data_IF_554609577495
#
_entry.id   IF_554609577495
#
_cell.length_a   1.000
_cell.length_b   1.000
_cell.length_c   1.000
_cell.angle_alpha   90.00
_cell.angle_beta   90.00
_cell.angle_gamma   90.00
#
_symmetry.space_group_name_H-M   'P 1'
#
loop_
_entity.id
_entity.type
_entity.pdbx_description
1 polymer ?
#
# COMPACT_ATOMS: atom_id res chain seq x y z
N UNK A 1 -36.35 -19.34 -52.60
CA UNK A 1 -36.31 -18.83 -51.63
C UNK A 1 -34.71 -18.45 -51.48
N UNK A 2 -34.74 -17.14 -51.45
CA UNK A 2 -33.41 -16.52 -51.18
C UNK A 2 -32.60 -16.28 -50.27
N UNK A 3 -31.67 -17.00 -49.37
CA UNK A 3 -30.67 -16.82 -48.08
C UNK A 3 -30.40 -15.92 -48.36
N UNK A 4 -30.31 -14.68 -47.41
CA UNK A 4 -29.41 -13.38 -47.82
C UNK A 4 -27.93 -13.76 -47.54
N UNK A 5 -26.89 -13.68 -47.66
CA UNK A 5 -25.10 -13.66 -47.42
C UNK A 5 -24.92 -12.18 -46.47
N UNK A 6 -24.80 -12.66 -45.13
CA UNK A 6 -24.14 -11.73 -44.26
C UNK A 6 -23.18 -11.10 -44.32
N UNK A 7 -22.75 -10.12 -44.51
CA UNK A 7 -20.85 -9.83 -44.85
C UNK A 7 -20.25 -9.74 -43.71
N UNK A 8 -20.52 -10.42 -42.24
CA UNK A 8 -19.75 -10.72 -41.44
C UNK A 8 -19.82 -12.20 -40.99
N UNK A 9 -19.20 -13.33 -41.27
CA UNK A 9 -18.79 -14.63 -41.02
C UNK A 9 -19.06 -14.72 -39.45
N UNK A 10 -19.76 -14.67 -38.42
CA UNK A 10 -19.83 -15.12 -36.75
C UNK A 10 -21.10 -15.47 -36.89
N UNK A 11 -21.04 -17.08 -36.96
CA UNK A 11 -21.51 -18.25 -36.49
C UNK A 11 -21.86 -17.91 -35.61
N UNK A 12 -23.07 -17.70 -34.08
CA UNK A 12 -23.14 -17.57 -33.31
C UNK A 12 -23.94 -18.86 -32.89
N UNK A 13 -23.85 -19.96 -32.16
CA UNK A 13 -24.04 -20.94 -31.77
C UNK A 13 -25.05 -20.46 -30.28
N UNK A 14 -25.87 -20.14 -30.20
CA UNK A 14 -26.80 -20.28 -28.67
C UNK A 14 -26.66 -21.45 -27.86
N UNK A 15 -26.17 -22.47 -27.76
CA UNK A 15 -26.41 -23.58 -27.10
C UNK A 15 -25.06 -24.52 -26.09
N UNK A 16 -24.33 -23.11 -26.46
CA UNK A 16 -23.30 -23.71 -25.52
C UNK A 16 -22.36 -23.01 -24.58
N UNK A 17 -23.31 -23.23 -23.10
CA UNK A 17 -22.08 -23.42 -22.19
C UNK A 17 -22.95 -23.57 -20.31
N UNK A 18 -23.94 -24.58 -20.25
CA UNK A 18 -24.09 -24.69 -18.93
C UNK A 18 -23.02 -25.23 -18.37
N UNK A 19 -21.97 -24.36 -18.12
CA UNK A 19 -21.01 -24.79 -16.87
C UNK A 19 -21.79 -26.02 -15.53
N UNK A 20 -21.95 -26.95 -15.72
CA UNK A 20 -21.98 -27.83 -14.21
C UNK A 20 -21.23 -27.45 -13.10
N UNK A 21 -21.34 -26.95 -11.92
CA UNK A 21 -21.09 -26.68 -10.83
C UNK A 21 -20.08 -27.52 -10.46
N UNK A 22 -18.68 -27.29 -10.56
CA UNK A 22 -17.79 -28.27 -9.87
C UNK A 22 -17.79 -28.56 -8.32
N UNK A 23 -17.82 -29.98 -7.75
CA UNK A 23 -18.25 -29.80 -6.34
C UNK A 23 -17.04 -29.32 -5.27
N UNK A 24 -16.38 -28.44 -5.71
CA UNK A 24 -14.73 -28.21 -5.35
C UNK A 24 -15.17 -27.22 -4.80
N UNK A 25 -16.13 -26.10 -5.31
CA UNK A 25 -16.97 -24.72 -5.05
C UNK A 25 -17.34 -24.66 -3.69
N UNK A 26 -18.08 -25.94 -3.53
CA UNK A 26 -18.77 -26.04 -1.78
C UNK A 26 -17.79 -26.17 -0.89
N UNK A 27 -16.92 -27.32 -1.36
CA UNK A 27 -15.80 -27.84 -0.40
C UNK A 27 -15.36 -26.71 0.34
N UNK A 28 -14.52 -25.64 -0.58
CA UNK A 28 -14.24 -24.33 0.12
C UNK A 28 -15.28 -23.63 0.46
N UNK A 29 -16.19 -23.49 0.57
CA UNK A 29 -17.20 -22.85 1.25
C UNK A 29 -17.56 -23.11 2.36
N UNK A 30 -17.58 -24.64 3.18
CA UNK A 30 -17.56 -25.35 4.00
C UNK A 30 -16.91 -25.02 4.94
N UNK A 31 -15.43 -25.18 4.38
CA UNK A 31 -14.23 -24.75 5.25
C UNK A 31 -13.86 -23.56 5.89
N UNK A 32 -14.43 -22.05 4.87
CA UNK A 32 -14.93 -21.43 5.19
C UNK A 32 -15.25 -20.80 6.35
N UNK A 33 -16.81 -21.27 5.92
CA UNK A 33 -17.39 -21.03 7.41
C UNK A 33 -17.32 -22.01 8.40
N UNK A 34 -16.66 -22.90 8.80
CA UNK A 34 -16.05 -23.68 10.01
C UNK A 34 -15.00 -22.56 10.56
N UNK A 35 -14.15 -21.88 9.98
CA UNK A 35 -12.82 -21.43 10.49
C UNK A 35 -13.73 -19.98 10.75
N UNK A 36 -14.79 -19.41 10.56
CA UNK A 36 -15.70 -18.63 10.98
C UNK A 36 -16.19 -18.45 12.33
N UNK A 37 -16.75 -19.90 11.93
CA UNK A 37 -17.44 -19.81 13.71
C UNK A 37 -16.49 -20.47 14.44
N UNK A 38 -15.39 -21.11 14.49
CA UNK A 38 -14.22 -21.51 15.05
C UNK A 38 -13.93 -19.84 15.94
N UNK A 39 -13.57 -18.95 14.98
CA UNK A 39 -13.09 -17.57 15.25
C UNK A 39 -14.04 -16.92 16.20
N UNK A 40 -15.31 -17.11 15.72
CA UNK A 40 -16.60 -16.87 16.54
C UNK A 40 -16.74 -17.24 18.38
N UNK A 41 -16.38 -18.49 18.37
CA UNK A 41 -16.73 -18.91 19.40
C UNK A 41 -14.99 -18.68 20.12
N UNK A 42 -13.93 -18.63 20.03
CA UNK A 42 -13.40 -17.96 20.46
C UNK A 42 -13.33 -16.82 21.04
N UNK A 43 -13.92 -15.54 20.20
CA UNK A 43 -14.02 -14.32 20.75
C UNK A 43 -14.94 -14.24 21.71
N UNK A 44 -15.83 -15.19 21.87
CA UNK A 44 -17.03 -15.09 22.56
C UNK A 44 -16.62 -15.76 24.45
N UNK A 45 -15.76 -16.72 24.03
CA UNK A 45 -14.88 -17.21 25.37
C UNK A 45 -14.23 -16.67 26.03
N UNK A 46 -13.19 -14.97 25.24
CA UNK A 46 -12.76 -14.14 25.52
C UNK A 46 -12.96 -13.01 26.17
N UNK A 47 -14.43 -12.78 25.33
CA UNK A 47 -15.26 -11.84 26.20
C UNK A 47 -15.61 -12.58 27.75
N UNK A 48 -16.23 -13.59 27.51
CA UNK A 48 -16.49 -14.28 29.25
C UNK A 48 -15.79 -14.28 29.96
N UNK A 49 -14.21 -14.82 29.58
CA UNK A 49 -13.20 -14.85 30.82
C UNK A 49 -13.49 -13.36 31.29
N UNK A 50 -12.89 -12.04 30.63
CA UNK A 50 -12.91 -11.05 31.00
C UNK A 50 -13.75 -10.52 32.36
N UNK A 51 -15.50 -11.21 31.88
CA UNK A 51 -16.05 -10.82 32.58
C UNK A 51 -16.40 -11.42 34.29
N UNK A 52 -15.61 -12.71 34.05
CA UNK A 52 -15.66 -13.43 35.48
C UNK A 52 -14.06 -13.17 35.82
N UNK A 53 -14.33 -11.95 36.21
CA UNK A 53 -13.06 -11.17 37.06
C UNK A 53 -13.18 -11.80 38.90
N UNK A 54 -12.07 -12.35 38.98
CA UNK A 54 -11.98 -13.11 40.23
C UNK A 54 -11.92 -12.27 41.55
N UNK A 55 -12.79 -12.64 42.96
CA UNK A 55 -11.81 -11.79 43.62
C UNK A 55 -10.73 -12.60 44.77
N UNK A 56 -10.39 -11.49 45.61
CA UNK A 56 -9.07 -12.47 46.37
C UNK A 56 -7.53 -12.33 45.97
N UNK A 57 -7.44 -10.72 46.69
CA UNK A 57 -5.93 -9.98 47.07
C UNK A 57 -6.13 -9.73 47.87
N UNK A 58 -6.00 -9.77 49.43
CA UNK A 58 -5.97 -9.38 50.65
C UNK A 58 -4.54 -8.93 50.89
N UNK A 59 -4.02 -7.65 51.29
CA UNK A 59 -2.97 -7.38 52.34
C UNK A 59 -3.05 -6.05 53.35
N UNK A 60 -3.15 -6.25 54.10
CA UNK A 60 -3.92 -5.32 55.47
C UNK A 60 -3.15 -4.35 55.20
N UNK A 61 -3.09 -3.30 55.99
CA UNK A 61 -2.45 -2.09 56.87
C UNK A 61 -2.84 -1.36 57.23
N UNK A 62 -2.66 -1.24 58.80
CA UNK A 62 -3.41 -0.86 59.99
C UNK A 62 -3.49 0.36 60.46
N UNK A 63 -4.75 0.64 61.24
CA UNK A 63 -5.03 1.92 62.26
C UNK A 63 -4.57 3.14 62.19
N UNK A 64 -4.67 4.42 61.68
CA UNK A 64 -4.80 5.52 62.05
C UNK A 64 -6.12 6.44 61.85
N UNK A 65 -6.32 7.17 62.93
CA UNK A 65 -7.62 7.70 63.97
C UNK A 65 -7.78 8.84 62.61
N UNK A 66 -9.39 9.33 62.91
CA UNK A 66 -9.95 10.35 61.86
C UNK A 66 -10.08 11.44 62.79
N UNK A 67 -9.17 12.58 62.50
CA UNK A 67 -9.09 13.98 62.62
C UNK A 67 -10.50 14.49 62.17
N UNK A 68 -11.35 15.08 62.16
CA UNK A 68 -12.46 16.46 61.45
C UNK A 68 -11.77 17.55 60.93
N UNK A 69 -11.72 17.62 59.56
CA UNK A 69 -11.57 19.12 58.97
C UNK A 69 -12.23 19.26 57.52
N UNK A 70 -12.24 20.17 56.99
CA UNK A 70 -13.26 20.77 57.09
C UNK A 70 -13.87 20.86 55.14
N UNK A 71 -15.22 21.70 55.47
CA UNK A 71 -16.16 21.40 54.25
C UNK A 71 -15.62 21.67 52.77
N UNK A 72 -15.16 20.93 51.79
CA UNK A 72 -14.96 21.21 50.69
C UNK A 72 -15.78 21.36 50.27
N UNK A 73 -15.48 22.95 49.05
CA UNK A 73 -16.42 23.76 48.16
C UNK A 73 -16.21 22.85 46.64
N UNK A 74 -17.77 23.18 46.62
CA UNK A 74 -18.12 22.13 44.91
C UNK A 74 -17.17 22.87 43.64
N UNK A 75 -16.87 21.89 43.47
CA UNK A 75 -15.95 21.78 42.14
C UNK A 75 -16.69 22.42 40.88
N UNK A 76 -16.27 23.37 39.69
CA UNK A 76 -17.35 23.81 38.79
C UNK A 76 -17.30 22.59 38.10
N UNK A 77 -18.10 23.34 36.82
CA UNK A 77 -18.80 21.74 36.15
C UNK A 77 -17.82 21.83 35.17
N UNK A 78 -17.45 20.50 34.77
CA UNK A 78 -16.56 20.30 33.51
C UNK A 78 -17.47 20.47 32.31
N UNK A 79 -17.06 21.05 31.65
CA UNK A 79 -17.45 21.23 30.34
C UNK A 79 -17.43 20.54 29.13
N UNK A 80 -18.12 19.97 28.56
CA UNK A 80 -18.21 18.73 27.80
C UNK A 80 -17.10 18.96 26.89
N UNK A 81 -16.05 18.05 26.73
CA UNK A 81 -14.66 18.02 26.30
C UNK A 81 -15.29 17.48 24.75
N UNK A 82 -15.21 18.60 23.97
CA UNK A 82 -15.64 18.65 21.92
C UNK A 82 -14.14 17.44 22.07
N UNK A 83 -14.67 16.32 20.97
CA UNK A 83 -13.85 15.56 20.61
C UNK A 83 -12.95 16.16 19.66
N UNK A 84 -11.72 15.75 20.39
CA UNK A 84 -10.22 16.42 19.06
C UNK A 84 -10.31 16.00 17.84
N UNK A 85 -11.08 15.06 17.72
CA UNK A 85 -10.77 14.53 15.85
C UNK A 85 -11.64 15.74 14.94
N UNK A 86 -12.81 16.43 15.45
CA UNK A 86 -13.53 16.99 14.49
C UNK A 86 -13.11 18.49 14.55
N UNK A 87 -12.72 19.10 15.79
CA UNK A 87 -11.99 20.63 15.66
C UNK A 87 -11.08 20.72 14.95
N UNK A 88 -9.79 19.61 14.66
CA UNK A 88 -8.66 19.65 13.89
C UNK A 88 -9.28 20.09 12.72
N UNK A 89 -10.34 19.21 11.85
CA UNK A 89 -10.75 19.68 10.58
C UNK A 89 -11.51 20.81 10.12
N UNK A 90 -11.91 21.62 11.16
CA UNK A 90 -12.70 22.80 11.18
C UNK A 90 -11.47 24.14 11.28
N UNK A 91 -10.24 24.37 11.68
CA UNK A 91 -9.37 24.96 11.95
C UNK A 91 -8.32 24.96 10.06
N UNK A 92 -8.57 24.04 9.39
CA UNK A 92 -7.88 23.76 7.99
C UNK A 92 -8.11 24.80 6.75
N UNK A 93 -7.30 25.16 5.97
CA UNK A 93 -7.28 25.89 4.76
C UNK A 93 -9.04 25.41 4.33
N UNK A 94 -9.77 26.54 3.47
CA UNK A 94 -11.02 25.45 2.80
C UNK A 94 -10.64 24.85 1.84
N UNK A 95 -9.85 24.69 1.13
CA UNK A 95 -9.14 24.30 -0.09
C UNK A 95 -8.83 23.05 0.70
N UNK A 96 -7.87 22.79 1.75
CA UNK A 96 -7.79 21.67 2.14
C UNK A 96 -9.45 20.80 2.88
N UNK A 97 -9.93 21.35 3.13
CA UNK A 97 -10.65 20.66 3.51
C UNK A 97 -11.78 20.33 2.32
N UNK A 98 -11.72 21.03 1.01
CA UNK A 98 -12.69 20.17 0.02
C UNK A 98 -11.40 19.56 -0.71
N UNK A 99 -10.40 19.13 -0.70
CA UNK A 99 -9.75 18.40 -1.17
C UNK A 99 -9.80 16.82 -0.40
N UNK A 100 -9.56 16.98 0.72
CA UNK A 100 -10.50 15.58 1.95
C UNK A 100 -11.45 14.89 1.52
N UNK A 101 -12.43 16.36 0.96
CA UNK A 101 -14.10 15.44 0.40
C UNK A 101 -13.91 14.90 -0.41
N UNK A 102 -12.72 15.42 -1.40
CA UNK A 102 -12.65 14.68 -2.99
C UNK A 102 -12.05 13.41 -3.00
N UNK A 103 -11.25 13.54 -1.72
CA UNK A 103 -10.42 12.36 -1.70
C UNK A 103 -11.99 11.27 -1.02
N UNK A 104 -12.30 11.67 -0.03
CA UNK A 104 -13.51 11.07 0.71
C UNK A 104 -14.34 10.22 -0.70
N UNK A 105 -15.17 11.54 -1.45
CA UNK A 105 -15.75 10.75 -2.63
C UNK A 105 -14.92 9.82 -3.53
N UNK A 106 -13.75 10.07 -4.28
CA UNK A 106 -13.24 8.98 -4.62
C UNK A 106 -12.71 7.98 -4.12
N UNK A 107 -12.71 7.72 -2.58
CA UNK A 107 -12.39 6.50 -2.03
C UNK A 107 -13.58 5.80 -2.32
N UNK A 108 -14.86 6.45 -1.73
CA UNK A 108 -16.15 5.74 -1.92
C UNK A 108 -16.56 5.52 -3.69
N UNK A 109 -16.10 5.85 -4.71
CA UNK A 109 -15.84 5.47 -5.89
C UNK A 109 -15.01 4.66 -6.43
N UNK A 110 -14.22 4.37 -5.64
CA UNK A 110 -12.83 3.58 -5.69
C UNK A 110 -12.39 4.03 -6.81
N UNK A 111 -12.33 5.47 -7.28
CA UNK A 111 -11.61 5.90 -8.23
C UNK A 111 -10.12 6.19 -7.67
N UNK A 112 -9.37 4.96 -8.23
CA UNK A 112 -7.51 5.20 -8.43
C UNK A 112 -7.13 6.37 -8.49
N UNK A 113 -7.49 7.09 -9.84
CA UNK A 113 -6.72 8.36 -10.46
C UNK A 113 -6.78 9.34 -9.57
N UNK A 114 -8.67 9.42 -9.26
CA UNK A 114 -8.89 10.54 -8.57
C UNK A 114 -8.41 10.65 -7.06
N UNK A 115 -8.28 9.48 -6.46
CA UNK A 115 -7.10 9.32 -5.42
C UNK A 115 -5.71 10.11 -5.09
N UNK A 116 -5.19 9.48 -6.11
CA UNK A 116 -3.66 9.48 -6.76
C UNK A 116 -3.71 11.40 -6.51
N UNK A 117 -4.43 11.46 -8.08
CA UNK A 117 -4.28 12.98 -7.89
C UNK A 117 -4.69 13.76 -6.30
N UNK A 118 -5.70 13.61 -5.68
CA UNK A 118 -6.12 14.25 -4.62
C UNK A 118 -4.83 14.41 -3.74
N UNK A 119 -4.29 13.35 -3.67
CA UNK A 119 -3.16 13.16 -2.74
C UNK A 119 -2.08 14.43 -3.15
N UNK A 120 -1.67 13.98 -4.34
CA UNK A 120 -1.04 14.60 -4.73
C UNK A 120 -0.83 16.73 -4.79
N UNK A 121 -2.22 16.62 -4.86
CA UNK A 121 -2.52 18.02 -4.37
C UNK A 121 -2.93 18.65 -3.52
N UNK A 122 -3.18 17.63 -2.00
CA UNK A 122 -2.97 17.83 -0.60
C UNK A 122 -1.49 18.09 -0.23
N UNK A 123 -0.50 17.19 -1.02
CA UNK A 123 0.80 17.23 -0.60
C UNK A 123 1.45 18.42 -1.23
N UNK A 124 1.18 19.09 -2.21
CA UNK A 124 1.81 20.53 -3.23
C UNK A 124 0.99 21.63 -2.53
N UNK A 125 0.08 21.77 -1.16
CA UNK A 125 -0.58 23.01 -0.63
C UNK A 125 0.69 23.61 0.19
N UNK A 126 0.51 24.80 -0.65
CA UNK A 126 2.13 26.01 0.04
C UNK A 126 1.60 26.13 2.14
N UNK A 127 2.71 26.04 2.55
CA UNK A 127 2.72 25.87 3.90
C UNK A 127 2.69 24.71 4.65
N UNK A 128 2.19 23.34 3.95
CA UNK A 128 2.08 21.98 4.36
C UNK A 128 1.24 22.16 5.58
N UNK A 129 -0.17 22.52 5.43
CA UNK A 129 -1.24 22.79 6.53
C UNK A 129 -1.76 21.33 6.49
N UNK A 130 -1.27 20.06 5.97
CA UNK A 130 -1.30 18.75 6.17
C UNK A 130 0.01 18.23 6.79
N UNK A 131 0.60 18.77 7.28
CA UNK A 131 2.42 17.83 7.99
C UNK A 131 1.90 17.01 8.69
N UNK A 132 0.66 17.47 10.06
CA UNK A 132 0.09 16.87 10.38
C UNK A 132 -0.18 15.38 10.14
N UNK A 133 -0.95 14.68 9.12
CA UNK A 133 -0.83 13.67 8.31
C UNK A 133 0.09 13.58 6.88
N UNK A 134 0.67 14.00 6.52
CA UNK A 134 1.94 13.93 6.02
C UNK A 134 2.16 12.05 5.53
N UNK A 135 2.55 12.17 6.56
CA UNK A 135 3.20 10.49 6.65
C UNK A 135 2.43 9.81 6.20
N UNK A 136 0.88 9.85 6.52
CA UNK A 136 -0.36 8.63 6.33
C UNK A 136 -0.31 9.05 4.95
N UNK A 137 -0.72 10.24 4.62
CA UNK A 137 -0.85 10.66 2.97
C UNK A 137 0.21 9.45 2.10
N UNK A 138 1.93 9.69 2.59
CA UNK A 138 2.73 9.24 1.58
C UNK A 138 2.19 7.79 1.49
N UNK A 139 2.35 7.33 2.87
CA UNK A 139 1.84 5.91 2.72
C UNK A 139 1.05 5.33 2.09
N UNK A 140 -0.25 6.00 1.97
CA UNK A 140 -0.99 6.17 1.01
C UNK A 140 -1.11 6.14 -0.39
N UNK A 141 -0.53 7.35 -0.74
CA UNK A 141 0.14 7.02 -2.32
C UNK A 141 0.86 6.07 -2.47
N UNK A 142 1.75 6.00 -1.67
CA UNK A 142 2.77 4.63 -2.16
C UNK A 142 1.83 2.87 -2.53
N UNK A 143 0.58 2.69 -1.58
CA UNK A 143 -0.02 2.24 -1.67
C UNK A 143 -1.13 1.62 -2.89
N UNK A 144 -1.85 3.27 -3.40
CA UNK A 144 -2.89 3.36 -4.05
C UNK A 144 -1.91 3.57 -5.67
N UNK A 145 -0.63 3.58 -6.12
CA UNK A 145 0.17 3.93 -6.79
C UNK A 145 0.93 2.64 -7.26
N UNK A 146 0.95 1.54 -6.08
CA UNK A 146 1.76 0.36 -5.89
C UNK A 146 0.54 -0.97 -6.85
N UNK A 147 -0.88 -0.30 -6.09
CA UNK A 147 -2.03 -1.42 -6.23
C UNK A 147 -2.38 -1.10 -8.25
N UNK A 148 -1.94 0.28 -8.60
CA UNK A 148 -2.19 0.61 -9.99
C UNK A 148 -1.52 0.60 -10.98
N UNK A 149 0.13 0.17 -10.83
CA UNK A 149 0.89 -0.04 -11.17
C UNK A 149 0.51 -2.11 -11.83
N UNK A 150 0.50 -2.41 -10.71
CA UNK A 150 0.33 -3.94 -11.11
C UNK A 150 -0.81 -4.18 -10.65
N UNK A 151 -1.66 -3.40 -10.37
CA UNK A 151 -3.44 -3.88 -10.83
C UNK A 151 -4.15 -4.48 -12.31
N UNK A 152 -4.99 -5.18 -12.38
CA UNK A 152 -5.39 -5.82 -13.55
C UNK A 152 -5.74 -4.60 -14.43
N UNK A 153 -5.71 -3.22 -13.97
CA UNK A 153 -6.50 -2.04 -15.28
C UNK A 153 -5.53 -1.22 -15.38
N UNK A 154 -5.46 -0.73 -16.92
CA UNK A 154 -4.26 0.11 -17.40
C UNK A 154 -4.09 1.13 -16.24
N UNK A 155 -2.60 0.94 -16.48
CA UNK A 155 -1.78 2.13 -15.61
C UNK A 155 -1.13 3.12 -16.61
N UNK A 156 -1.07 4.47 -16.41
CA UNK A 156 -0.21 4.81 -17.20
C UNK A 156 1.22 5.05 -17.27
N UNK A 157 1.71 4.15 -16.67
CA UNK A 157 2.85 3.10 -16.40
C UNK A 157 3.20 2.16 -16.89
N UNK A 158 2.24 1.66 -17.10
CA UNK A 158 2.05 0.25 -18.30
C UNK A 158 2.42 0.09 -19.58
N UNK A 159 2.88 -0.45 -20.59
CA UNK A 159 2.91 -0.62 -21.94
C UNK A 159 2.74 -2.22 -22.12
N UNK A 160 1.66 -2.31 -23.57
CA UNK A 160 1.59 -3.79 -23.93
C UNK A 160 2.96 -3.98 -24.61
N UNK A 161 3.81 -5.17 -25.16
CA UNK A 161 4.96 -5.71 -26.23
C UNK A 161 4.43 -7.03 -26.35
N UNK A 162 4.32 -7.60 -27.59
CA UNK A 162 4.69 -8.77 -28.09
C UNK A 162 5.65 -9.28 -28.36
N UNK A 163 6.21 -10.08 -27.66
CA UNK A 163 7.49 -11.10 -27.81
C UNK A 163 7.55 -12.10 -28.91
N UNK A 164 8.99 -11.76 -29.60
CA UNK A 164 9.05 -12.34 -30.61
C UNK A 164 9.91 -13.65 -30.52
N UNK A 165 10.15 -14.50 -31.30
CA UNK A 165 10.35 -15.90 -30.78
C UNK A 165 12.09 -15.43 -30.77
N UNK A 166 12.70 -16.34 -29.81
CA UNK A 166 14.31 -15.76 -29.60
C UNK A 166 14.49 -14.66 -28.38
N UNK A 167 13.37 -13.73 -28.47
CA UNK A 167 12.55 -12.72 -27.11
C UNK A 167 12.89 -13.38 -25.82
N UNK A 168 14.08 -13.26 -25.12
CA UNK A 168 13.94 -13.83 -23.10
C UNK A 168 13.20 -12.80 -22.49
N UNK A 169 12.57 -13.31 -21.71
CA UNK A 169 12.35 -11.92 -20.58
C UNK A 169 12.91 -11.13 -20.06
N UNK A 170 14.46 -11.43 -19.51
CA UNK A 170 15.55 -10.47 -19.29
C UNK A 170 16.01 -9.12 -20.63
N UNK A 171 16.04 -10.02 -21.37
CA UNK A 171 15.69 -9.23 -22.75
C UNK A 171 14.73 -7.95 -22.69
N UNK A 172 13.60 -8.26 -22.40
CA UNK A 172 12.37 -7.62 -22.64
C UNK A 172 12.59 -6.84 -21.51
N UNK A 173 13.01 -7.00 -20.34
CA UNK A 173 12.84 -6.32 -18.98
C UNK A 173 13.68 -5.38 -19.48
N UNK A 174 15.01 -5.33 -19.88
CA UNK A 174 16.25 -4.31 -19.88
C UNK A 174 16.17 -3.58 -20.73
N UNK A 175 15.11 -3.93 -22.06
CA UNK A 175 14.91 -3.03 -23.60
C UNK A 175 14.08 -2.16 -22.29
N UNK A 176 13.00 -2.53 -21.70
CA UNK A 176 12.02 -1.42 -21.27
C UNK A 176 12.51 -1.14 -19.32
N UNK A 177 13.36 -1.52 -18.94
CA UNK A 177 14.26 -0.58 -17.97
C UNK A 177 13.29 -0.79 -16.61
N UNK A 178 12.86 -2.78 -16.80
CA UNK A 178 12.70 -2.81 -15.22
C UNK A 178 13.38 -3.86 -15.16
N UNK A 179 12.99 -4.77 -13.91
CA UNK A 179 13.94 -6.10 -13.17
C UNK A 179 12.69 -7.09 -13.84
N UNK A 180 13.54 -8.31 -13.97
CA UNK A 180 12.84 -9.24 -14.62
C UNK A 180 11.78 -9.69 -13.42
N UNK A 181 12.40 -9.66 -12.04
CA UNK A 181 10.85 -9.43 -10.96
C UNK A 181 9.14 -9.14 -11.00
N UNK A 182 9.85 -7.37 -11.57
CA UNK A 182 9.04 -6.40 -11.76
C UNK A 182 8.19 -7.06 -12.94
N UNK A 183 8.64 -7.58 -13.80
CA UNK A 183 7.80 -7.89 -15.23
C UNK A 183 7.05 -9.24 -14.89
N UNK A 184 7.83 -10.37 -14.24
CA UNK A 184 6.94 -11.57 -13.70
C UNK A 184 5.57 -10.89 -12.74
N UNK A 185 5.90 -10.25 -11.70
CA UNK A 185 4.86 -9.49 -10.91
C UNK A 185 3.66 -8.86 -11.30
N UNK A 186 3.77 -8.04 -12.61
CA UNK A 186 3.19 -7.25 -13.82
C UNK A 186 2.35 -8.01 -14.30
N UNK A 187 2.82 -9.62 -14.53
CA UNK A 187 1.90 -10.40 -15.57
C UNK A 187 1.04 -11.87 -14.66
N UNK A 188 1.80 -11.87 -13.68
CA UNK A 188 1.19 -12.62 -12.36
C UNK A 188 1.77 -14.01 -12.84
N UNK A 189 3.31 -14.26 -13.45
CA UNK A 189 4.21 -14.97 -13.73
C UNK A 189 5.06 -16.03 -12.60
N UNK A 190 4.76 -17.00 -12.48
CA UNK A 190 6.12 -17.60 -11.36
C UNK A 190 7.06 -17.64 -11.95
N UNK A 191 7.33 -17.62 -13.21
CA UNK A 191 9.00 -18.19 -13.79
C UNK A 191 8.91 -17.55 -14.80
N UNK A 192 10.17 -17.11 -15.60
CA UNK A 192 9.92 -16.77 -16.87
C UNK A 192 9.31 -17.38 -18.03
N UNK A 193 9.51 -18.92 -17.97
CA UNK A 193 8.46 -19.88 -18.81
C UNK A 193 7.23 -19.89 -19.33
N UNK A 194 6.85 -18.84 -18.20
CA UNK A 194 5.10 -18.58 -18.72
C UNK A 194 5.41 -17.89 -19.58
N UNK A 195 6.03 -16.82 -20.23
CA UNK A 195 6.45 -15.98 -21.54
C UNK A 195 6.56 -16.33 -22.77
N UNK A 196 5.15 -16.64 -23.46
CA UNK A 196 4.78 -17.26 -24.81
C UNK A 196 4.78 -16.31 -26.00
N UNK A 197 5.78 -16.58 -26.94
CA UNK A 197 6.22 -15.48 -27.74
C UNK A 197 4.34 -15.58 -28.66
N UNK A 198 4.51 -14.37 -29.65
CA UNK A 198 3.25 -13.92 -29.76
C UNK A 198 1.76 -13.70 -28.84
N UNK A 199 2.46 -13.56 -27.46
CA UNK A 199 0.86 -13.51 -26.80
C UNK A 199 1.28 -12.14 -26.05
N UNK A 200 0.67 -11.07 -25.75
CA UNK A 200 0.90 -9.54 -25.25
C UNK A 200 1.22 -9.99 -23.82
N UNK A 201 2.65 -8.82 -23.68
CA UNK A 201 2.90 -8.90 -22.25
C UNK A 201 2.87 -7.35 -21.77
N UNK A 202 2.39 -7.07 -20.47
CA UNK A 202 2.65 -6.01 -20.13
C UNK A 202 4.00 -5.51 -19.46
N UNK A 203 4.54 -4.25 -19.61
CA UNK A 203 5.51 -3.65 -19.22
C UNK A 203 5.28 -2.43 -19.07
N UNK A 204 6.41 -2.52 -17.88
CA UNK A 204 6.77 -0.94 -17.53
C UNK A 204 7.39 0.05 -18.70
N UNK A 205 6.41 0.95 -18.63
CA UNK A 205 6.99 2.16 -19.97
C UNK A 205 8.43 3.19 -19.94
N UNK A 206 9.08 2.48 -19.68
CA UNK A 206 10.28 3.14 -19.23
C UNK A 206 10.81 3.97 -17.97
N UNK A 207 10.27 3.50 -17.17
CA UNK A 207 10.20 3.89 -15.49
C UNK A 207 11.55 4.47 -15.27
N UNK A 208 11.70 5.89 -15.18
CA UNK A 208 12.85 6.32 -14.05
C UNK A 208 12.96 6.80 -12.50
N UNK A 209 12.97 5.46 -12.10
CA UNK A 209 13.27 5.21 -10.67
C UNK A 209 14.48 6.07 -9.66
N UNK A 210 14.23 6.97 -8.69
CA UNK A 210 15.38 7.54 -8.05
C UNK A 210 14.71 7.22 -6.66
N UNK A 211 16.03 7.05 -5.58
CA UNK A 211 15.57 6.44 -4.04
C UNK A 211 16.22 7.75 -3.09
N UNK A 212 15.46 8.53 -3.02
CA UNK A 212 16.12 9.30 -2.24
C UNK A 212 16.18 9.05 -0.60
N UNK A 213 16.95 9.03 -0.21
CA UNK A 213 16.89 8.64 1.27
C UNK A 213 17.23 9.65 2.60
N UNK A 214 16.42 9.76 3.14
CA UNK A 214 16.15 11.01 4.04
C UNK A 214 17.13 10.60 5.56
N UNK A 215 18.04 11.09 6.28
CA UNK A 215 18.64 10.24 7.11
C UNK A 215 17.94 10.41 8.27
N UNK A 216 17.26 12.01 8.84
CA UNK A 216 16.77 12.24 9.69
C UNK A 216 15.40 12.19 10.13
N UNK A 217 14.64 11.73 8.78
CA UNK A 217 13.28 11.27 9.21
C UNK A 217 13.17 9.55 8.99
N UNK A 218 14.27 8.98 9.01
CA UNK A 218 14.40 7.60 8.52
C UNK A 218 13.21 6.90 7.92
N UNK A 219 13.28 7.53 6.44
CA UNK A 219 12.36 7.50 5.48
C UNK A 219 12.85 7.19 3.86
N UNK A 220 12.78 6.40 3.54
CA UNK A 220 12.85 6.45 1.95
C UNK A 220 12.31 6.73 0.84
N UNK A 221 12.16 7.73 -0.35
CA UNK A 221 11.79 8.04 -1.51
C UNK A 221 11.53 7.67 -2.26
N UNK A 222 10.90 5.95 -2.48
CA UNK A 222 11.11 5.98 -4.21
C UNK A 222 10.42 6.92 -5.17
N UNK A 223 10.74 7.21 -5.83
CA UNK A 223 10.52 8.83 -6.97
C UNK A 223 10.09 8.09 -8.28
N UNK A 224 9.07 8.53 -8.82
CA UNK A 224 9.51 7.44 -10.22
C UNK A 224 9.13 8.94 -10.94
N UNK A 225 9.63 9.55 -11.88
CA UNK A 225 9.52 10.36 -13.16
C UNK A 225 9.70 12.11 -11.98
N UNK A 226 10.59 12.26 -11.23
CA UNK A 226 10.10 13.16 -10.14
C UNK A 226 9.60 13.30 -9.21
N UNK A 227 8.25 11.87 -9.22
CA UNK A 227 6.85 12.72 -8.18
C UNK A 227 7.28 11.04 -7.40
N UNK A 228 6.89 11.34 -5.87
CA UNK A 228 6.58 10.31 -5.11
C UNK A 228 5.64 9.28 -5.30
N UNK A 229 6.23 8.21 -5.59
CA UNK A 229 5.96 6.88 -5.93
C UNK A 229 5.39 5.71 -4.63
N UNK A 230 6.72 5.63 -3.85
CA UNK A 230 6.42 4.87 -2.21
C UNK A 230 7.76 5.56 -1.73
N UNK A 231 6.72 5.31 -0.37
CA UNK A 231 7.97 5.27 0.78
C UNK A 231 7.66 4.61 1.40
N UNK A 232 9.43 4.23 2.11
CA UNK A 232 9.49 3.18 2.92
C UNK A 232 10.14 3.56 4.09
N UNK A 233 9.98 2.84 5.20
CA UNK A 233 10.84 3.30 6.62
C UNK A 233 11.86 2.38 6.83
N UNK A 234 13.09 3.09 7.08
CA UNK A 234 14.13 2.62 7.59
C UNK A 234 14.40 1.78 8.45
N UNK A 235 14.53 0.44 8.83
CA UNK A 235 14.49 -0.10 10.15
C UNK A 235 15.89 0.18 10.63
N UNK A 236 16.56 0.94 10.50
CA UNK A 236 17.86 1.56 11.31
C UNK A 236 18.13 2.74 10.66
N UNK A 237 18.67 3.89 11.50
CA UNK A 237 19.09 4.73 11.32
C UNK A 237 20.34 5.04 9.97
N UNK A 238 20.24 6.04 9.00
CA UNK A 238 21.16 5.64 7.92
C UNK A 238 22.15 6.31 8.60
N UNK A 239 23.27 5.37 8.40
CA UNK A 239 24.88 5.75 8.72
C UNK A 239 25.41 6.40 7.45
N UNK A 240 24.89 6.06 6.33
CA UNK A 240 25.25 7.17 5.05
C UNK A 240 25.62 8.21 5.02
N UNK A 241 26.77 8.38 3.89
CA UNK A 241 26.81 10.09 4.32
C UNK A 241 26.22 10.79 3.28
N UNK A 242 26.11 11.83 3.40
CA UNK A 242 25.13 12.43 2.63
C UNK A 242 25.81 12.43 1.32
N UNK A 243 25.06 12.36 -0.23
CA UNK A 243 26.09 12.20 -1.75
C UNK A 243 24.84 11.62 -2.71
N UNK A 244 25.36 11.26 -4.09
CA UNK A 244 24.75 10.60 -4.81
C UNK A 244 25.83 9.36 -4.93
N UNK A 245 24.84 7.89 -5.01
CA UNK A 245 25.14 6.88 -5.43
C UNK A 245 24.13 6.00 -5.93
N UNK A 246 24.63 4.83 -7.03
CA UNK A 246 24.19 3.99 -7.80
C UNK A 246 23.81 2.92 -7.55
N UNK A 247 23.15 2.22 -7.39
CA UNK A 247 22.67 0.64 -7.12
C UNK A 247 23.56 0.08 -7.89
N UNK A 248 24.45 -1.36 -7.37
CA UNK A 248 24.47 -2.35 -8.27
C UNK A 248 23.55 -3.57 -8.26
N UNK A 249 24.21 -4.24 -8.99
CA UNK A 249 23.69 -5.54 -8.99
C UNK A 249 23.46 -6.58 -7.72
N UNK A 250 24.09 -6.31 -7.03
CA UNK A 250 23.82 -6.59 -5.92
C UNK A 250 23.12 -5.11 -4.78
N UNK A 251 22.37 -4.77 -5.14
CA UNK A 251 21.35 -3.90 -3.94
C UNK A 251 21.48 -4.00 -2.42
N UNK A 252 21.59 -5.43 -2.24
CA UNK A 252 21.39 -5.86 -0.44
C UNK A 252 22.75 -5.46 0.19
N UNK A 253 24.19 -6.18 -0.88
CA UNK A 253 25.32 -5.73 -0.25
C UNK A 253 25.71 -4.14 -0.45
N UNK A 254 25.57 -3.79 -0.75
CA UNK A 254 25.71 -2.11 -1.72
C UNK A 254 24.88 -1.45 -0.34
N UNK A 255 23.28 -1.52 0.13
CA UNK A 255 22.86 -1.04 1.20
C UNK A 255 23.36 -1.08 2.58
N UNK A 256 23.39 -2.42 2.93
CA UNK A 256 24.52 -2.78 4.16
C UNK A 256 25.67 -1.65 3.94
N UNK A 257 26.80 -1.87 2.97
CA UNK A 257 27.46 -0.85 2.57
C UNK A 257 27.32 0.34 3.17
N UNK A 258 26.27 1.42 2.82
CA UNK A 258 26.13 2.55 3.03
C UNK A 258 25.59 2.52 4.42
N UNK A 259 25.14 1.16 5.20
CA UNK A 259 24.46 1.72 6.42
C UNK A 259 22.58 1.60 6.30
N UNK A 260 22.43 1.55 4.94
CA UNK A 260 20.73 1.10 4.91
C UNK A 260 20.33 0.06 5.19
N UNK A 261 18.93 -0.39 6.18
CA UNK A 261 18.58 -1.30 6.77
C UNK A 261 17.39 -0.98 6.28
N UNK A 262 16.38 -1.92 5.65
CA UNK A 262 14.89 -1.99 5.32
C UNK A 262 13.90 -3.03 5.91
N UNK A 263 13.22 -3.31 6.32
CA UNK A 263 12.44 -4.79 6.68
C UNK A 263 12.58 -5.55 5.22
N UNK A 264 12.72 -6.82 5.57
CA UNK A 264 12.75 -7.95 4.36
C UNK A 264 11.77 -7.66 3.54
N UNK A 265 9.97 -7.03 3.86
CA UNK A 265 9.27 -6.84 2.94
C UNK A 265 9.52 -5.35 2.14
N UNK A 266 9.95 -5.01 2.78
CA UNK A 266 9.83 -3.42 2.16
C UNK A 266 11.19 -3.96 1.06
N UNK A 267 12.61 -4.38 1.23
CA UNK A 267 13.26 -4.75 0.46
C UNK A 267 12.63 -5.54 -0.44
N UNK A 268 12.01 -6.46 -0.14
CA UNK A 268 11.52 -7.38 -1.59
C UNK A 268 10.45 -6.25 -2.32
N UNK A 269 10.15 -5.48 -1.68
CA UNK A 269 8.99 -4.89 -2.77
C UNK A 269 10.21 -3.67 -3.73
N UNK A 270 10.64 -3.46 -2.90
CA UNK A 270 12.07 -1.86 -3.64
C UNK A 270 12.76 -2.83 -4.81
N UNK A 271 12.79 -3.94 -4.43
CA UNK A 271 14.09 -5.20 -5.45
C UNK A 271 13.47 -4.87 -6.59
N UNK A 272 11.76 -4.59 -6.95
CA UNK A 272 11.19 -4.62 -8.37
C UNK A 272 11.93 -3.50 -8.78
N UNK A 273 11.99 -2.05 -8.59
CA UNK A 273 12.10 -0.87 -8.89
C UNK A 273 13.37 -0.81 -9.36
N UNK A 274 14.81 -1.57 -8.14
CA UNK A 274 15.97 -1.25 -8.33
C UNK A 274 17.11 -2.25 -9.79
N UNK A 275 16.99 -1.32 -10.67
CA UNK A 275 17.89 -2.09 -11.25
C UNK A 275 19.38 -1.55 -11.24
N UNK A 276 20.32 -1.91 -11.95
CA UNK A 276 21.70 -1.97 -11.57
C UNK A 276 21.70 -0.04 -11.98
N UNK A 277 22.78 0.78 -11.51
CA UNK A 277 22.51 2.10 -11.83
C UNK A 277 21.32 2.79 -11.30
N UNK A 278 20.54 2.52 -10.66
CA UNK A 278 19.29 3.20 -10.52
C UNK A 278 19.93 4.25 -9.45
N UNK A 279 19.62 5.47 -9.32
CA UNK A 279 20.15 7.07 -8.60
C UNK A 279 19.80 6.77 -7.05
N UNK A 280 20.87 6.78 -6.43
CA UNK A 280 20.19 6.64 -4.66
C UNK A 280 20.64 7.98 -4.25
N UNK A 281 19.70 9.01 -3.94
CA UNK A 281 20.12 10.07 -3.35
C UNK A 281 20.01 10.13 -1.74
N UNK A 282 21.31 10.36 -0.93
CA UNK A 282 21.02 10.30 0.08
C UNK A 282 21.05 12.04 0.52
N UNK A 283 20.09 12.42 1.31
CA UNK A 283 20.04 13.50 1.94
C UNK A 283 20.00 13.92 3.42
N UNK A 284 20.45 14.77 3.73
CA UNK A 284 20.62 15.11 5.15
C UNK A 284 19.36 15.47 6.30
N UNK A 285 18.32 16.17 5.40
CA UNK A 285 16.99 16.63 5.52
C UNK A 285 16.21 15.70 5.68
#
# INVERSE_FOLDING_TARGET
MSLARGKFGIEFDPLRDEERPSGRGILIGAAVLVVLVSFAATLVNRLRARTAGNPDAGAAVLAEAPRPAPSALPAPPLSPAVPPGKALLEERPRVVRNLLMRLTEAERDRDLSRQVETIELLRAQPGNPTADIDHELVKRLGRLNFRWMFGGGGSPWTAEVTPRKGNSAARIAKEQGMTVAALLKLNRWRNVDEMRPGSPVRVLNRPNFTLVVHRRSQLAELMLDGKLFKAYELARPSRAAPGFYRTTDDPTRQFARLGLSFSPADFSELSLFLLASTPVLVAEY
#
